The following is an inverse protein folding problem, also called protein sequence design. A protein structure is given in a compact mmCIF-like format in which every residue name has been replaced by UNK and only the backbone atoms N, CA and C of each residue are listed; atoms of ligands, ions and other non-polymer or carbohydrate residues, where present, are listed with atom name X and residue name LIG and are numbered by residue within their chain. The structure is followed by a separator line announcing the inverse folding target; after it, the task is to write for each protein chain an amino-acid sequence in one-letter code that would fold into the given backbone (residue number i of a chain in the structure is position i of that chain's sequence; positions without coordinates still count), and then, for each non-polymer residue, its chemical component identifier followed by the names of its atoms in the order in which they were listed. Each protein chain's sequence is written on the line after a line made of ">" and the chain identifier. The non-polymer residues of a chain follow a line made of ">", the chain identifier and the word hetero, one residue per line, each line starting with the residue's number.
data_IF_954010552028
#
_entry.id   IF_954010552028
#
_cell.length_a   1.000
_cell.length_b   1.000
_cell.length_c   1.000
_cell.angle_alpha   90.00
_cell.angle_beta   90.00
_cell.angle_gamma   90.00
#
_symmetry.space_group_name_H-M   'P 1'
#
loop_
_entity.id
_entity.type
_entity.pdbx_description
1 polymer ?
#
# COMPACT_ATOMS: atom_id res chain seq x y z
N UNK A 1 16.23 5.91 0.12
CA UNK A 1 14.24 6.63 0.48
C UNK A 1 13.66 5.01 0.78
N UNK A 2 12.82 5.46 1.78
CA UNK A 2 12.13 4.41 1.46
C UNK A 2 10.29 4.57 1.37
N UNK A 3 9.76 3.72 1.01
CA UNK A 3 7.92 4.15 0.71
C UNK A 3 6.99 3.14 1.31
N UNK A 4 6.00 4.06 1.42
CA UNK A 4 5.01 2.96 2.15
C UNK A 4 3.58 3.53 1.21
N UNK A 5 2.60 2.65 1.54
CA UNK A 5 0.99 3.42 1.05
C UNK A 5 0.17 3.48 2.09
N UNK A 6 -0.44 4.89 1.54
CA UNK A 6 -0.97 5.84 2.47
C UNK A 6 -2.68 5.43 1.50
N UNK A 7 -3.49 5.19 2.28
CA UNK A 7 -4.66 4.21 2.65
C UNK A 7 -5.62 6.27 2.42
N UNK A 8 -6.03 6.81 1.00
CA UNK A 8 -6.59 7.78 1.23
C UNK A 8 -7.85 8.31 1.49
N UNK A 9 -8.72 6.92 1.69
CA UNK A 9 -10.06 7.17 2.07
C UNK A 9 -9.76 7.36 3.98
N UNK A 10 -9.03 6.86 4.51
CA UNK A 10 -8.99 6.23 5.91
C UNK A 10 -7.67 7.67 6.18
N UNK A 11 -6.75 8.09 5.37
CA UNK A 11 -6.01 9.10 5.40
C UNK A 11 -4.95 8.56 6.71
N UNK A 12 -4.49 7.25 6.27
CA UNK A 12 -3.85 6.60 7.02
C UNK A 12 -2.73 5.88 6.43
N UNK A 13 -1.03 5.20 7.04
CA UNK A 13 -0.24 4.68 5.98
C UNK A 13 -0.90 3.26 6.38
N UNK A 14 -0.77 2.74 5.20
CA UNK A 14 -1.20 1.01 5.39
C UNK A 14 0.00 -0.15 5.89
N UNK A 15 0.18 -0.35 7.38
CA UNK A 15 0.72 -1.80 7.73
C UNK A 15 1.15 -2.47 7.04
N UNK A 16 2.30 -3.36 6.95
CA UNK A 16 2.53 -4.40 6.10
C UNK A 16 3.09 -4.08 3.95
N UNK A 17 3.19 -2.89 4.02
CA UNK A 17 3.42 -2.33 2.58
C UNK A 17 4.19 -1.27 2.41
N UNK A 18 5.73 -1.90 2.32
CA UNK A 18 6.55 -0.83 2.65
C UNK A 18 7.84 -1.37 1.80
N UNK A 19 8.41 -0.92 0.73
CA UNK A 19 10.07 -1.05 0.03
C UNK A 19 10.94 0.08 -0.07
N UNK A 20 11.93 0.13 -0.07
CA UNK A 20 12.84 1.04 -1.13
C UNK A 20 13.08 0.86 -2.33
N UNK A 21 12.16 0.43 -3.03
CA UNK A 21 11.74 0.64 -4.59
C UNK A 21 10.51 0.61 -4.37
N UNK A 22 9.83 1.95 -5.09
CA UNK A 22 8.47 2.00 -5.33
C UNK A 22 8.06 1.29 -6.53
N UNK A 23 8.31 1.04 -7.37
CA UNK A 23 7.82 0.03 -8.42
C UNK A 23 7.52 -1.26 -7.68
N UNK A 24 8.50 -1.69 -7.13
CA UNK A 24 8.46 -3.35 -6.54
C UNK A 24 7.20 -3.14 -5.89
N UNK A 25 7.04 -1.95 -4.74
CA UNK A 25 5.93 -1.53 -3.59
C UNK A 25 4.69 -1.80 -4.64
N UNK A 26 4.77 -0.70 -5.68
CA UNK A 26 3.13 -0.72 -6.47
C UNK A 26 2.94 -1.99 -7.06
N UNK A 27 3.59 -2.55 -7.95
CA UNK A 27 3.35 -4.42 -8.41
C UNK A 27 2.76 -5.31 -7.25
N UNK A 28 3.65 -4.97 -6.18
CA UNK A 28 3.27 -6.11 -5.14
C UNK A 28 2.04 -5.39 -4.42
N UNK A 29 1.26 -4.03 -4.32
CA UNK A 29 0.41 -3.98 -3.93
C UNK A 29 -0.55 -3.89 -4.82
N UNK A 30 -0.46 -3.72 -6.55
CA UNK A 30 -1.42 -4.25 -7.32
C UNK A 30 -1.92 -5.36 -7.33
N UNK A 31 -0.89 -6.39 -7.37
CA UNK A 31 -1.80 -7.71 -7.10
C UNK A 31 -2.13 -8.25 -6.04
N UNK A 32 -1.88 -7.72 -5.13
CA UNK A 32 -3.01 -7.74 -3.69
C UNK A 32 -4.38 -7.27 -3.98
N UNK A 33 -4.32 -5.86 -4.04
CA UNK A 33 -5.67 -5.39 -4.92
C UNK A 33 -6.34 -6.50 -5.61
N UNK A 34 -6.16 -6.98 -6.76
CA UNK A 34 -6.45 -7.61 -7.95
C UNK A 34 -6.51 -8.79 -7.71
N UNK A 35 -6.36 -9.47 -6.41
CA UNK A 35 -6.79 -10.74 -6.06
C UNK A 35 -8.08 -10.32 -5.05
N UNK A 36 -8.12 -9.84 -4.48
CA UNK A 36 -9.45 -9.35 -3.44
C UNK A 36 -10.25 -8.49 -3.56
N UNK A 37 -10.19 -8.13 -5.24
CA UNK A 37 -11.18 -6.34 -5.37
C UNK A 37 -12.19 -7.80 -6.31
N UNK A 38 -13.47 -6.88 -6.02
CA UNK A 38 -14.02 -7.31 -6.88
C UNK A 38 -15.19 -5.99 -8.28
N UNK A 39 -14.26 -5.06 -8.26
CA UNK A 39 -14.91 -3.68 -8.76
C UNK A 39 -14.37 -4.26 -10.52
N UNK A 40 -15.21 -4.08 -10.95
CA UNK A 40 -14.99 -4.57 -12.66
C UNK A 40 -14.29 -3.40 -13.35
N UNK A 41 -14.12 -2.37 -13.20
CA UNK A 41 -13.79 -1.33 -13.59
C UNK A 41 -11.82 -1.20 -13.31
N UNK A 42 -11.71 -1.68 -11.82
CA UNK A 42 -10.47 -1.86 -11.80
C UNK A 42 -9.91 -3.22 -12.80
N UNK A 43 -10.86 -4.05 -12.66
CA UNK A 43 -10.06 -5.53 -13.41
C UNK A 43 -10.21 -5.16 -14.73
N UNK A 44 -10.86 -4.83 -15.52
CA UNK A 44 -11.45 -4.13 -16.99
C UNK A 44 -9.55 -3.12 -16.99
N UNK A 45 -9.30 -2.24 -16.52
CA UNK A 45 -8.24 -1.71 -16.72
C UNK A 45 -7.16 -1.96 -16.14
N UNK A 46 -7.03 -3.32 -15.74
CA UNK A 46 -5.75 -3.71 -15.70
C UNK A 46 -5.48 -5.08 -17.02
N UNK A 47 -6.99 -5.59 -17.14
CA UNK A 47 -6.65 -5.92 -18.70
C UNK A 47 -6.24 -5.49 -19.79
N UNK A 48 -6.49 -4.39 -19.90
CA UNK A 48 -5.91 -2.82 -20.80
C UNK A 48 -4.60 -2.52 -20.57
N UNK A 49 -4.17 -2.58 -19.94
CA UNK A 49 -2.58 -2.08 -19.05
C UNK A 49 -2.44 -2.54 -18.31
N UNK A 50 -1.49 -4.17 -18.56
CA UNK A 50 -1.01 -4.91 -17.24
C UNK A 50 0.26 -4.31 -16.80
N UNK A 51 0.77 -3.44 -16.80
CA UNK A 51 1.88 -3.17 -16.30
C UNK A 51 1.64 -1.65 -15.71
N UNK A 52 0.70 -1.66 -15.37
CA UNK A 52 0.32 0.12 -14.98
C UNK A 52 -0.47 0.11 -13.54
N UNK A 53 0.89 -0.23 -12.83
CA UNK A 53 0.33 -0.55 -11.24
C UNK A 53 0.12 0.65 -10.51
N UNK A 54 0.16 1.65 -10.68
CA UNK A 54 -0.01 2.69 -10.37
C UNK A 54 -1.42 3.27 -10.12
N UNK A 55 -1.91 2.99 -11.41
CA UNK A 55 -2.91 3.49 -11.60
C UNK A 55 -4.34 2.81 -10.82
N UNK A 56 -3.75 1.30 -10.96
CA UNK A 56 -4.42 0.35 -9.92
C UNK A 56 -4.66 0.55 -8.55
N UNK A 57 -3.61 1.12 -8.03
CA UNK A 57 -3.13 1.10 -6.80
C UNK A 57 -4.35 2.86 -6.49
N UNK A 58 -3.78 3.78 -7.25
CA UNK A 58 -5.12 4.98 -7.28
C UNK A 58 -6.71 4.49 -7.62
N UNK A 59 -7.08 3.80 -8.36
CA UNK A 59 -8.12 3.08 -8.23
C UNK A 59 -8.83 2.83 -7.38
N UNK A 60 -7.46 2.33 -6.37
CA UNK A 60 -8.35 1.49 -4.84
C UNK A 60 -8.53 2.85 -3.65
N UNK A 61 -7.58 3.54 -4.35
CA UNK A 61 -7.69 4.95 -3.21
C UNK A 61 -6.49 5.16 -2.62
N UNK A 62 -5.22 4.08 -3.22
CA UNK A 62 -4.26 3.92 -2.56
C UNK A 62 -3.30 4.99 -3.23
N UNK A 63 -2.10 5.42 -2.16
CA UNK A 63 -1.34 6.19 -3.01
C UNK A 63 0.22 5.86 -2.25
N UNK A 64 1.78 5.88 -3.27
CA UNK A 64 2.64 5.59 -2.37
C UNK A 64 3.16 7.12 -2.35
N UNK A 65 3.95 6.62 -0.90
CA UNK A 65 4.10 8.23 -0.49
C UNK A 65 5.58 7.81 0.37
N UNK A 66 6.49 9.12 0.39
CA UNK A 66 7.89 8.46 1.55
C UNK A 66 7.86 8.13 2.66
N UNK A 67 8.50 7.64 3.11
CA UNK A 67 8.27 7.18 4.73
C UNK A 67 9.57 7.53 5.47
N UNK A 68 9.56 7.80 6.69
CA UNK A 68 10.99 7.74 7.54
C UNK A 68 11.55 6.19 7.42
N UNK A 69 12.71 6.25 7.67
CA UNK A 69 13.48 4.82 7.92
C UNK A 69 12.68 4.41 9.01
N UNK A 70 12.63 4.65 10.20
CA UNK A 70 11.89 3.95 11.33
C UNK A 70 10.87 3.81 11.11
N UNK A 71 10.21 4.46 10.29
CA UNK A 71 8.93 3.33 10.10
C UNK A 71 8.92 3.12 8.96
N UNK A 72 9.38 2.98 8.13
CA UNK A 72 9.78 2.17 7.24
C UNK A 72 9.91 0.18 8.16
N UNK A 73 11.19 0.71 9.34
CA UNK A 73 11.06 -0.89 10.04
C UNK A 73 10.59 -0.76 10.31
N UNK A 74 9.21 -0.32 10.76
CA UNK A 74 7.78 -0.94 11.92
C UNK A 74 6.91 -2.01 10.52
N UNK A 75 6.96 -0.93 9.57
CA UNK A 75 5.68 -1.73 8.40
C UNK A 75 6.49 -2.81 7.95
N UNK A 76 8.17 -3.34 7.92
CA UNK A 76 8.50 -4.09 7.32
C UNK A 76 8.65 -5.47 8.15
N UNK A 77 8.11 -5.30 9.39
CA UNK A 77 8.40 -5.99 10.45
C UNK A 77 6.86 -7.18 10.33
N UNK A 78 7.36 -8.54 9.82
CA UNK A 78 6.26 -9.39 9.71
C UNK A 78 5.20 -9.87 10.91
N UNK A 79 6.08 -9.97 12.16
CA UNK A 79 5.24 -9.86 13.14
C UNK A 79 4.46 -8.57 13.71
N UNK A 80 4.62 -7.62 12.92
CA UNK A 80 3.81 -6.14 13.16
C UNK A 80 2.91 -6.47 12.29
N UNK A 81 2.84 -7.05 10.98
CA UNK A 81 1.99 -7.20 9.99
C UNK A 81 0.79 -7.94 10.69
N UNK A 82 1.69 -8.66 10.80
CA UNK A 82 -0.12 -9.83 11.29
C UNK A 82 -0.52 -9.49 12.60
N UNK A 83 -0.43 -8.50 13.31
CA UNK A 83 -0.76 -8.03 14.73
C UNK A 83 -1.83 -6.97 14.23
N UNK A 84 -1.57 -6.44 12.93
CA UNK A 84 -1.52 -5.03 12.70
C UNK A 84 -3.53 -6.04 11.80
N UNK A 85 -3.30 -6.95 11.21
CA UNK A 85 -4.68 -7.30 10.70
C UNK A 85 -5.71 -8.23 11.28
N UNK A 86 -5.08 -8.28 12.88
CA UNK A 86 -6.43 -8.52 13.92
C UNK A 86 -6.53 -7.49 15.29
N UNK A 87 -5.60 -6.27 15.40
CA UNK A 87 -5.51 -5.04 16.65
C UNK A 87 -5.95 -3.62 15.77
N UNK A 88 -7.03 -3.21 16.35
CA UNK A 88 -7.34 -2.13 15.55
C UNK A 88 -6.57 -1.25 16.55
N UNK A 89 -6.51 0.49 15.94
CA UNK A 89 -5.97 1.08 14.65
C UNK A 89 -4.79 0.50 14.02
N UNK A 90 -4.29 -0.08 13.07
CA UNK A 90 -2.81 -0.45 12.78
C UNK A 90 -2.48 0.29 11.48
N UNK A 91 -2.91 1.17 11.33
CA UNK A 91 -2.37 2.33 10.02
C UNK A 91 -1.63 3.85 11.28
N UNK A 92 -0.64 3.77 10.41
CA UNK A 92 0.43 5.19 11.02
C UNK A 92 -0.59 6.46 10.36
N UNK A 93 -0.03 7.76 11.29
CA UNK A 93 -1.27 8.92 10.67
C UNK A 93 -0.01 9.18 10.16
N UNK A 94 -0.65 10.48 8.73
CA UNK A 94 0.48 11.38 8.32
C UNK A 94 1.62 11.50 8.41
N UNK A 95 1.89 12.40 9.97
CA UNK A 95 2.82 13.10 10.52
C UNK A 95 3.44 12.00 11.08
N UNK A 96 3.55 10.86 11.09
CA UNK A 96 4.55 9.86 11.44
C UNK A 96 5.53 9.47 10.28
N UNK A 97 5.08 9.78 8.93
CA UNK A 97 6.20 9.28 7.58
C UNK A 97 6.82 10.50 7.41
N UNK A 98 6.57 11.83 8.16
CA UNK A 98 7.55 12.86 7.96
C UNK A 98 8.44 12.99 8.89
#
# INVERSE_FOLDING_TARGET
>A
MHYGILDQDLNQLRMGFASADPSELASNVAFHILEVTDDTNILEYHAQHPNDYNTILTMHGFEIVPIAKDVYDIMSDENIETAVVSAEPKYLWPEQYR
#
